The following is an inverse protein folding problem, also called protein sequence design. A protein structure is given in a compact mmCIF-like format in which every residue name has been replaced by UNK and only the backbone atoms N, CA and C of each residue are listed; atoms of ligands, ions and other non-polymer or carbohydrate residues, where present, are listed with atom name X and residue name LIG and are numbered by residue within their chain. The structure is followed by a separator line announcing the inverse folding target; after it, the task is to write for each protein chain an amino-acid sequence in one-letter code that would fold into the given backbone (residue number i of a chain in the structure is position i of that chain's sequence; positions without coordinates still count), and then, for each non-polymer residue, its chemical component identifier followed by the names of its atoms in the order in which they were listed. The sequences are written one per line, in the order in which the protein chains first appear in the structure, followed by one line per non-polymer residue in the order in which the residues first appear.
data_IF_691669656863
#
_entry.id   IF_691669656863
#
_cell.length_a   1.000
_cell.length_b   1.000
_cell.length_c   1.000
_cell.angle_alpha   90.00
_cell.angle_beta   90.00
_cell.angle_gamma   90.00
#
_symmetry.space_group_name_H-M   'P 1'
#
loop_
_entity.id
_entity.type
_entity.pdbx_description
1 polymer ?
#
# COMPACT_ATOMS: atom_id res chain seq x y z
N UNK A 1 16.09 4.15 7.52
CA UNK A 1 15.89 3.14 6.21
C UNK A 1 15.17 1.98 6.87
N UNK A 2 13.93 2.31 7.01
CA UNK A 2 13.19 1.18 7.03
C UNK A 2 12.47 0.37 6.38
N UNK A 3 12.87 -1.14 5.82
CA UNK A 3 12.29 -1.63 4.96
C UNK A 3 11.30 -2.64 5.44
N UNK A 4 10.18 -3.69 5.02
CA UNK A 4 9.30 -4.38 5.90
C UNK A 4 9.88 -4.95 6.71
N UNK A 5 9.05 -5.14 8.28
CA UNK A 5 9.61 -5.77 9.63
C UNK A 5 10.21 -7.31 9.07
N UNK A 6 10.84 -8.38 9.39
CA UNK A 6 11.32 -9.20 9.17
C UNK A 6 10.36 -10.84 8.78
N UNK A 7 9.30 -10.36 9.65
CA UNK A 7 8.04 -11.39 9.45
C UNK A 7 7.39 -11.17 8.24
N UNK A 8 7.64 -9.97 7.55
CA UNK A 8 6.64 -9.45 6.06
C UNK A 8 7.78 -9.82 5.07
N UNK A 9 9.15 -9.75 5.16
CA UNK A 9 9.97 -9.54 3.79
C UNK A 9 9.87 -10.72 2.59
N UNK A 10 9.47 -11.59 2.73
CA UNK A 10 9.07 -12.62 1.10
C UNK A 10 7.83 -12.18 0.99
N UNK A 11 6.99 -11.40 1.44
CA UNK A 11 5.51 -10.74 0.73
C UNK A 11 5.33 -9.74 0.63
N UNK A 12 6.45 -8.39 1.39
CA UNK A 12 5.91 -7.27 1.11
C UNK A 12 7.80 -6.74 0.45
N UNK A 13 7.74 -5.43 -0.35
CA UNK A 13 8.61 -4.78 -1.01
C UNK A 13 9.30 -3.65 0.10
N UNK A 14 10.48 -2.80 -0.10
CA UNK A 14 10.61 -2.06 1.31
C UNK A 14 9.98 -0.30 0.25
N UNK A 15 9.19 -0.80 -0.50
CA UNK A 15 8.28 0.49 -0.35
C UNK A 15 6.86 0.24 -0.16
N UNK A 16 6.89 1.54 0.48
CA UNK A 16 5.23 1.76 1.09
C UNK A 16 5.06 3.23 1.09
N UNK A 17 3.35 3.26 1.60
CA UNK A 17 2.70 4.50 2.14
C UNK A 17 2.00 4.10 3.43
N UNK A 18 1.98 5.34 4.10
CA UNK A 18 1.43 5.30 5.66
C UNK A 18 0.60 6.47 5.67
N UNK A 19 -0.49 5.64 6.50
CA UNK A 19 -1.67 6.53 7.13
C UNK A 19 -1.52 6.42 8.67
N UNK A 20 -3.06 7.41 9.27
CA UNK A 20 -3.34 6.70 10.50
C UNK A 20 -3.75 5.59 10.38
N UNK A 21 -3.69 4.31 11.60
CA UNK A 21 -4.58 3.65 12.21
C UNK A 21 -6.02 3.89 12.70
N UNK A 22 -6.06 4.94 13.27
CA UNK A 22 -7.14 5.27 13.41
C UNK A 22 -8.54 5.55 12.00
N UNK A 23 -7.76 5.61 10.57
CA UNK A 23 -8.30 5.44 9.47
C UNK A 23 -8.42 3.99 8.85
N UNK A 24 -8.15 3.37 9.16
CA UNK A 24 -7.68 2.29 9.06
C UNK A 24 -7.81 0.92 9.40
N UNK A 25 -6.10 0.51 10.11
CA UNK A 25 -6.22 -0.56 11.17
C UNK A 25 -7.38 -0.72 12.37
N UNK A 26 -7.51 0.32 12.96
CA UNK A 26 -8.18 0.02 13.58
C UNK A 26 -10.32 0.18 14.08
N UNK A 27 -10.53 0.77 12.98
CA UNK A 27 -12.03 0.57 12.62
C UNK A 27 -12.41 -0.67 11.34
N UNK A 28 -11.07 -1.15 11.31
CA UNK A 28 -11.64 -2.73 10.28
C UNK A 28 -11.39 -4.04 11.01
N UNK A 29 -10.47 -3.61 12.43
CA UNK A 29 -9.56 -4.75 13.13
C UNK A 29 -8.70 -5.65 12.68
N UNK A 30 -7.63 -4.59 11.56
CA UNK A 30 -7.04 -5.31 10.69
C UNK A 30 -5.84 -5.09 11.25
N UNK A 31 -4.88 -6.60 11.08
CA UNK A 31 -3.10 -7.18 11.61
C UNK A 31 -2.08 -6.73 10.53
N UNK A 32 -1.52 -6.77 11.44
CA UNK A 32 0.11 -7.17 10.67
C UNK A 32 -0.02 -8.27 9.26
N UNK A 33 0.39 -8.31 8.12
CA UNK A 33 0.34 -9.22 7.32
C UNK A 33 -1.01 -9.55 6.48
N UNK A 34 -2.23 -8.67 7.19
CA UNK A 34 -3.57 -8.77 6.09
C UNK A 34 -3.11 -7.94 4.78
N UNK A 35 -3.76 -8.07 4.02
CA UNK A 35 -3.41 -7.64 3.02
C UNK A 35 -4.78 -7.13 2.52
N UNK A 36 -4.45 -5.94 1.84
CA UNK A 36 -5.04 -4.27 1.30
C UNK A 36 -4.97 -4.30 -0.79
N UNK A 37 -6.33 -4.42 -1.00
CA UNK A 37 -6.50 -4.28 -2.26
C UNK A 37 -6.72 -2.86 -2.87
N UNK A 38 -5.42 -2.30 -3.32
CA UNK A 38 -5.71 -0.83 -3.69
C UNK A 38 -6.03 -0.38 -5.18
N UNK A 39 -6.04 0.16 -5.37
CA UNK A 39 -6.54 1.42 -7.13
C UNK A 39 -5.64 2.48 -7.09
N UNK A 40 -4.04 2.56 -8.24
CA UNK A 40 -3.52 3.10 -8.02
C UNK A 40 -4.06 4.73 -9.02
N UNK A 41 -4.39 5.97 -8.81
CA UNK A 41 -5.16 7.06 -8.82
C UNK A 41 -3.97 7.82 -9.68
N UNK A 42 -3.22 7.91 -8.76
CA UNK A 42 -1.83 8.51 -9.63
C UNK A 42 -0.64 8.31 -9.30
N UNK A 43 1.02 7.92 -10.04
CA UNK A 43 1.88 8.17 -9.64
C UNK A 43 2.95 8.98 -10.04
N UNK A 44 3.80 10.16 -9.49
CA UNK A 44 4.62 10.74 -9.66
C UNK A 44 6.09 10.61 -9.94
N UNK A 45 7.08 10.90 -9.97
CA UNK A 45 7.87 10.58 -10.00
C UNK A 45 8.85 12.05 -10.18
N UNK A 46 9.38 13.09 -9.61
CA UNK A 46 9.30 14.42 -9.76
C UNK A 46 8.69 15.17 -10.48
N UNK A 47 8.53 15.98 -11.60
CA UNK A 47 7.69 16.13 -12.55
C UNK A 47 7.16 15.02 -13.65
N UNK A 48 6.95 13.77 -13.71
CA UNK A 48 6.62 12.55 -14.30
C UNK A 48 5.33 12.21 -13.71
N UNK A 49 4.19 11.98 -14.37
CA UNK A 49 3.16 11.53 -14.06
C UNK A 49 3.25 9.96 -15.20
N UNK A 50 3.23 8.84 -14.75
CA UNK A 50 3.47 7.76 -14.97
C UNK A 50 1.55 7.23 -14.73
N UNK A 51 1.13 7.13 -16.20
CA UNK A 51 -0.34 7.45 -16.71
C UNK A 51 -0.65 6.07 -16.89
N UNK A 52 0.22 5.17 -17.28
CA UNK A 52 -0.12 3.85 -17.88
C UNK A 52 -0.65 3.08 -16.64
N UNK A 53 0.47 3.03 -15.44
CA UNK A 53 -0.03 2.89 -13.50
C UNK A 53 -1.77 2.71 -13.63
N UNK A 54 -2.47 4.07 -13.83
CA UNK A 54 -3.17 4.43 -13.21
C UNK A 54 -4.14 3.45 -13.66
N UNK A 55 -5.04 3.32 -12.95
CA UNK A 55 -6.25 2.51 -12.49
C UNK A 55 -6.05 1.08 -12.40
N UNK A 56 -4.56 0.63 -12.10
CA UNK A 56 -4.36 -1.20 -12.14
C UNK A 56 -4.96 -1.30 -10.53
N UNK A 57 -5.13 -2.50 -10.45
CA UNK A 57 -5.45 -3.00 -8.98
C UNK A 57 -4.17 -3.52 -8.65
N UNK A 58 -3.41 -3.19 -7.17
CA UNK A 58 -2.43 -3.21 -6.35
C UNK A 58 -2.57 -3.93 -5.11
N UNK A 59 -1.73 -5.27 -4.55
CA UNK A 59 -1.98 -5.47 -3.65
C UNK A 59 -0.85 -4.14 -2.20
N UNK A 60 -1.40 -4.21 -1.32
CA UNK A 60 -0.68 -3.58 -0.02
C UNK A 60 -0.56 -4.78 1.06
N UNK A 61 0.24 -4.78 1.81
CA UNK A 61 0.78 -5.36 2.99
C UNK A 61 0.74 -4.73 4.03
N UNK A 62 -0.26 -4.73 5.24
CA UNK A 62 -0.36 -4.06 6.21
C UNK A 62 0.35 -4.34 7.42
N UNK A 63 1.12 -3.44 8.14
CA UNK A 63 1.90 -3.45 9.19
C UNK A 63 1.71 -2.47 10.53
N UNK A 64 0.56 -2.34 11.42
CA UNK A 64 0.70 -1.27 11.96
C UNK A 64 1.47 -1.47 13.13
N UNK A 65 1.99 0.37 13.70
CA UNK A 65 3.16 0.17 14.26
C UNK A 65 3.15 1.73 14.70
N UNK A 66 3.12 2.05 16.01
CA UNK A 66 3.02 3.44 16.96
C UNK A 66 2.14 4.37 16.53
N UNK A 67 1.08 3.53 16.03
CA UNK A 67 -0.33 4.23 15.89
C UNK A 67 -0.53 4.66 14.08
N UNK A 68 0.67 4.32 13.60
CA UNK A 68 0.43 4.35 12.09
C UNK A 68 0.50 3.28 11.10
N UNK A 69 -0.29 2.88 10.06
CA UNK A 69 -0.62 1.82 9.01
C UNK A 69 0.17 1.68 8.33
N UNK A 70 1.66 1.00 8.10
CA UNK A 70 1.98 1.21 7.24
C UNK A 70 1.93 -0.12 5.86
N UNK A 71 1.97 0.53 4.56
CA UNK A 71 1.48 0.03 3.72
C UNK A 71 2.22 -0.55 2.53
N UNK A 72 2.64 -1.50 2.53
CA UNK A 72 4.38 -1.98 1.85
C UNK A 72 3.38 -2.50 0.19
N UNK A 73 4.12 -2.08 -0.66
CA UNK A 73 3.58 -2.98 -1.91
C UNK A 73 4.02 -4.53 -1.80
N UNK A 74 2.88 -5.13 -2.24
CA UNK A 74 3.11 -6.47 -2.15
C UNK A 74 4.28 -6.77 -3.04
N UNK A 75 5.38 -8.17 -2.79
CA UNK A 75 6.24 -8.30 -3.25
C UNK A 75 6.14 -8.85 -4.65
N UNK A 76 4.76 -9.09 -5.55
CA UNK A 76 4.62 -9.43 -6.78
C UNK A 76 4.25 -8.45 -7.32
N UNK A 77 3.23 -7.40 -6.74
CA UNK A 77 3.36 -6.51 -7.94
C UNK A 77 4.45 -5.35 -8.00
N UNK A 78 5.32 -5.55 -7.03
CA UNK A 78 6.59 -4.91 -7.16
C UNK A 78 7.51 -5.57 -8.33
N UNK A 79 7.25 -6.78 -8.37
CA UNK A 79 8.40 -7.60 -9.38
C UNK A 79 7.92 -7.07 -10.54
N UNK A 80 6.20 -7.36 -11.15
CA UNK A 80 5.81 -7.74 -11.98
C UNK A 80 5.31 -6.31 -12.63
N UNK A 81 4.95 -4.92 -11.92
CA UNK A 81 4.46 -4.32 -12.29
C UNK A 81 4.97 -2.53 -12.20
N UNK A 82 6.02 -2.34 -10.84
CA UNK A 82 6.67 -0.95 -10.21
C UNK A 82 8.24 -1.00 -10.57
N UNK A 83 8.62 -2.33 -10.04
CA UNK A 83 9.94 -2.00 -10.10
C UNK A 83 10.89 -1.08 -11.66
N UNK A 84 10.43 -1.58 -12.71
CA UNK A 84 11.19 -1.40 -13.82
C UNK A 84 10.52 0.17 -13.52
N UNK A 85 9.90 1.12 -13.39
CA UNK A 85 9.99 1.95 -12.77
C UNK A 85 10.67 2.93 -11.72
N UNK A 86 11.16 2.58 -10.94
CA UNK A 86 12.25 2.69 -10.00
C UNK A 86 11.66 3.37 -8.98
N UNK A 87 10.75 3.25 -8.55
CA UNK A 87 9.76 4.06 -7.57
C UNK A 87 10.65 4.23 -6.11
N UNK A 88 11.29 5.26 -5.62
CA UNK A 88 12.02 5.23 -4.44
C UNK A 88 11.29 5.77 -3.41
N UNK A 89 11.00 5.12 -1.93
CA UNK A 89 10.33 5.86 -0.84
C UNK A 89 10.96 7.14 -0.81
N UNK A 90 9.94 8.05 -0.74
CA UNK A 90 9.98 9.54 -0.19
C UNK A 90 10.76 10.55 -1.36
N UNK A 91 10.33 9.54 -2.68
CA UNK A 91 10.85 10.49 -4.21
C UNK A 91 9.35 10.12 -4.82
N UNK A 92 8.72 9.97 -4.52
CA UNK A 92 6.98 9.55 -4.95
C UNK A 92 6.08 9.89 -4.45
N UNK A 93 5.36 10.57 -5.32
CA UNK A 93 3.42 11.21 -4.84
C UNK A 93 3.08 9.93 -5.60
N UNK A 94 2.32 9.40 -4.45
CA UNK A 94 1.22 8.02 -4.67
C UNK A 94 0.40 8.26 -4.41
N UNK A 95 -0.89 8.37 -5.25
CA UNK A 95 -2.38 8.61 -4.68
C UNK A 95 -2.68 6.90 -4.98
N UNK A 96 -3.35 6.18 -3.85
CA UNK A 96 -4.07 4.83 -3.81
C UNK A 96 -5.57 5.28 -3.17
N UNK A 97 -6.07 4.50 -3.87
CA UNK A 97 -8.21 4.59 -3.33
C UNK A 97 -7.78 2.87 -3.13
N UNK A 98 -8.03 2.41 -1.77
CA UNK A 98 -8.07 1.52 -1.06
C UNK A 98 -9.59 0.80 -0.92
N UNK A 99 -9.72 -0.27 -1.61
CA UNK A 99 -11.16 -0.90 -2.20
C UNK A 99 -11.77 -2.07 -0.75
N UNK A 100 -10.73 -3.15 -0.54
CA UNK A 100 -10.99 -3.56 0.40
C UNK A 100 -9.84 -4.77 0.97
N UNK A 101 -9.90 -4.72 2.45
CA UNK A 101 -8.89 -5.53 2.71
C UNK A 101 -9.37 -7.47 2.71
N UNK A 102 -8.43 -8.09 2.48
CA UNK A 102 -8.59 -9.59 2.62
C UNK A 102 -7.87 -10.11 3.80
N UNK A 103 -9.06 -10.74 5.01
CA UNK A 103 -8.28 -10.92 6.31
C UNK A 103 -8.67 -12.45 6.52
N UNK A 104 -7.52 -13.24 6.69
CA UNK A 104 -7.70 -14.60 6.41
C UNK A 104 -8.32 -14.87 5.57
N UNK A 105 -7.75 -14.88 4.41
CA UNK A 105 -8.64 -14.76 2.98
C UNK A 105 -10.38 -14.66 2.85
N UNK A 106 -10.71 -13.97 3.48
CA UNK A 106 -12.04 -13.34 3.72
C UNK A 106 -11.81 -12.09 3.13
N UNK A 107 -12.49 -11.30 2.03
CA UNK A 107 -12.73 -10.13 1.54
C UNK A 107 -13.84 -9.29 2.46
N UNK A 108 -13.37 -8.28 2.72
CA UNK A 108 -14.28 -7.17 3.71
C UNK A 108 -14.03 -5.93 3.10
N UNK A 109 -15.08 -5.11 3.05
CA UNK A 109 -15.33 -4.10 2.10
C UNK A 109 -14.43 -2.93 3.40
N UNK A 110 -14.14 -1.67 2.89
CA UNK A 110 -13.27 -1.19 3.38
C UNK A 110 -14.23 0.51 2.92
N UNK A 111 -14.66 1.18 4.17
CA UNK A 111 -15.49 2.65 3.48
C UNK A 111 -14.31 3.84 4.02
N UNK A 112 -12.90 3.41 3.44
CA UNK A 112 -12.66 4.67 3.86
C UNK A 112 -12.62 5.94 3.44
N UNK A 113 -13.16 6.99 4.28
CA UNK A 113 -13.82 8.28 3.76
C UNK A 113 -13.05 9.25 2.78
N UNK A 114 -11.50 8.51 2.80
CA UNK A 114 -10.12 9.77 2.44
C UNK A 114 -9.31 8.85 1.25
N UNK A 115 -9.58 9.02 0.50
CA UNK A 115 -8.79 8.28 -0.81
C UNK A 115 -6.86 8.83 -0.07
N UNK A 116 -5.70 7.52 -0.02
CA UNK A 116 -4.55 7.76 0.27
C UNK A 116 -3.63 8.57 -0.44
N UNK A 117 -3.35 9.70 0.15
CA UNK A 117 -2.25 10.53 -0.57
C UNK A 117 -1.16 10.62 0.91
N UNK A 118 0.40 10.33 -0.05
CA UNK A 118 1.59 10.55 0.54
C UNK A 118 2.86 10.33 -0.56
#
# INVERSE_FOLDING_TARGET
MGGPPYTLKDKASAVYVSTSSAYLSEPYELVAGDELKAKILSIKIDDKEYAELKGKEITLVLYPYMGSDYLFFSKKDWIEYLREYGLIVGLVDIVLKIERAVKEGVEIPLYTKRDLEV
#
